data_IF_216286655831
#
_entry.id   IF_216286655831
#
_cell.length_a   1.000
_cell.length_b   1.000
_cell.length_c   1.000
_cell.angle_alpha   90.00
_cell.angle_beta   90.00
_cell.angle_gamma   90.00
#
_symmetry.space_group_name_H-M   'P 1'
#
loop_
_entity.id
_entity.type
_entity.pdbx_description
1 polymer ?
#
# COMPACT_ATOMS: atom_id res chain seq x y z
N UNK A 1 -56.91 12.04 1.96
CA UNK A 1 -56.82 11.96 0.79
C UNK A 1 -56.40 12.79 0.15
N UNK A 2 -54.96 14.00 0.27
CA UNK A 2 -55.31 15.09 -0.67
C UNK A 2 -53.38 15.00 -1.19
N UNK A 3 -53.31 14.58 -2.67
CA UNK A 3 -52.59 14.86 -2.88
C UNK A 3 -52.08 15.55 -3.44
N UNK A 4 -50.63 16.59 -3.35
CA UNK A 4 -50.09 17.88 -3.76
C UNK A 4 -48.99 17.43 -4.57
N UNK A 5 -49.48 17.66 -5.64
CA UNK A 5 -48.66 17.97 -7.04
C UNK A 5 -47.82 19.03 -6.98
N UNK A 6 -46.32 18.77 -7.42
CA UNK A 6 -45.41 19.31 -7.67
C UNK A 6 -45.09 19.97 -9.00
N UNK A 7 -44.96 21.20 -9.36
CA UNK A 7 -44.74 20.90 -10.52
C UNK A 7 -43.19 21.13 -11.61
N UNK A 8 -42.97 20.46 -11.97
CA UNK A 8 -41.86 20.19 -12.98
C UNK A 8 -41.38 21.76 -13.85
N UNK A 9 -40.48 22.02 -12.76
CA UNK A 9 -39.22 23.25 -13.62
C UNK A 9 -38.41 22.98 -14.57
N UNK A 10 -39.42 23.32 -15.64
CA UNK A 10 -38.29 23.32 -16.79
C UNK A 10 -37.25 24.34 -17.02
N UNK A 11 -35.66 23.71 -17.31
CA UNK A 11 -34.44 24.04 -17.03
C UNK A 11 -34.09 23.82 -18.49
N UNK A 12 -33.99 25.43 -19.03
CA UNK A 12 -33.71 25.65 -20.66
C UNK A 12 -32.22 25.71 -20.36
N UNK A 13 -31.37 24.79 -21.41
CA UNK A 13 -30.53 25.05 -21.37
C UNK A 13 -29.80 25.90 -22.61
N UNK A 14 -29.33 27.15 -22.62
CA UNK A 14 -28.65 27.60 -23.73
C UNK A 14 -27.54 27.03 -24.26
N UNK A 15 -27.25 26.84 -25.22
CA UNK A 15 -26.25 26.26 -25.76
C UNK A 15 -25.58 27.33 -26.17
N UNK A 16 -24.11 28.07 -25.97
CA UNK A 16 -23.46 28.49 -26.57
C UNK A 16 -22.37 28.49 -27.55
N UNK A 17 -22.24 28.27 -28.83
CA UNK A 17 -21.63 27.66 -30.00
C UNK A 17 -20.18 29.00 -29.79
N UNK A 18 -18.94 28.52 -29.68
CA UNK A 18 -17.60 29.10 -29.69
C UNK A 18 -17.19 28.54 -31.03
N UNK A 19 -16.99 29.54 -31.87
CA UNK A 19 -16.58 28.94 -33.25
C UNK A 19 -15.06 29.05 -33.28
N UNK A 20 -13.93 28.25 -33.46
CA UNK A 20 -12.75 27.83 -33.63
C UNK A 20 -11.77 29.40 -34.79
N UNK A 21 -11.39 30.35 -34.29
CA UNK A 21 -10.57 30.89 -35.01
C UNK A 21 -8.89 30.24 -35.80
N UNK A 22 -9.09 29.80 -37.23
CA UNK A 22 -7.81 29.30 -37.70
C UNK A 22 -7.52 30.11 -38.43
N UNK A 23 -5.98 30.53 -37.71
CA UNK A 23 -5.13 31.84 -38.01
C UNK A 23 -4.15 31.01 -38.65
N UNK A 24 -4.15 30.80 -39.98
CA UNK A 24 -2.85 30.11 -40.89
C UNK A 24 -1.61 31.44 -40.96
N UNK A 25 -0.52 30.50 -40.73
CA UNK A 25 0.93 31.16 -40.51
C UNK A 25 1.78 30.65 -42.14
N UNK A 26 1.93 31.65 -42.90
CA UNK A 26 2.14 31.32 -44.16
C UNK A 26 3.64 31.20 -43.99
N UNK A 27 4.02 29.88 -44.88
CA UNK A 27 5.38 29.76 -44.70
C UNK A 27 6.06 30.16 -45.72
N UNK A 28 7.37 30.77 -45.20
CA UNK A 28 8.57 31.30 -46.55
C UNK A 28 9.52 30.16 -46.68
N UNK A 29 9.74 30.08 -47.94
CA UNK A 29 10.74 29.10 -47.74
C UNK A 29 12.33 29.89 -48.14
N UNK A 30 13.20 29.80 -47.33
CA UNK A 30 14.61 29.95 -46.90
C UNK A 30 15.88 28.78 -46.55
N UNK A 31 16.50 28.41 -47.57
CA UNK A 31 17.44 28.50 -47.31
C UNK A 31 18.12 27.21 -46.63
N UNK A 32 18.57 26.32 -46.74
CA UNK A 32 19.60 25.32 -45.97
C UNK A 32 21.17 26.31 -45.91
N UNK A 33 22.20 26.18 -44.75
CA UNK A 33 23.30 26.13 -44.72
C UNK A 33 23.65 24.67 -44.05
N UNK A 34 24.32 23.41 -44.64
CA UNK A 34 24.35 22.39 -44.22
C UNK A 34 25.78 23.08 -43.02
N UNK A 35 25.97 22.31 -42.18
CA UNK A 35 26.86 22.79 -41.39
C UNK A 35 26.60 21.20 -39.98
N UNK A 36 27.58 20.37 -40.15
CA UNK A 36 28.44 19.53 -39.42
C UNK A 36 28.27 18.87 -37.90
N UNK A 37 27.86 17.68 -38.29
CA UNK A 37 27.61 16.68 -37.37
C UNK A 37 28.01 17.59 -35.73
N UNK A 38 27.35 17.69 -34.73
CA UNK A 38 27.31 17.69 -33.39
C UNK A 38 26.26 16.67 -33.03
N UNK A 39 26.87 15.39 -32.68
CA UNK A 39 26.58 14.36 -31.63
C UNK A 39 25.04 14.66 -30.39
N UNK A 40 24.16 15.07 -30.43
CA UNK A 40 23.25 15.76 -29.39
C UNK A 40 23.76 14.45 -28.44
N UNK A 41 23.73 14.60 -27.02
CA UNK A 41 23.70 13.60 -26.67
C UNK A 41 22.44 12.78 -26.34
N UNK A 42 22.21 11.60 -26.34
CA UNK A 42 20.78 11.22 -26.16
C UNK A 42 20.75 11.03 -24.69
N UNK A 43 19.54 11.63 -24.09
CA UNK A 43 19.37 10.89 -22.89
C UNK A 43 20.03 10.07 -22.80
N UNK A 44 20.60 9.48 -21.75
CA UNK A 44 21.11 8.58 -20.38
C UNK A 44 19.49 7.57 -20.44
N UNK A 45 18.50 6.92 -21.57
CA UNK A 45 18.13 6.11 -20.33
C UNK A 45 18.31 5.22 -19.69
N UNK A 46 19.26 5.47 -18.64
CA UNK A 46 19.32 4.70 -17.29
C UNK A 46 17.95 4.73 -16.57
N UNK A 47 17.71 3.55 -16.90
CA UNK A 47 16.74 2.33 -16.04
C UNK A 47 16.32 3.10 -14.83
N UNK A 48 14.82 3.86 -14.90
CA UNK A 48 13.78 3.67 -13.95
C UNK A 48 13.65 2.87 -13.47
N UNK A 49 15.06 2.01 -12.80
CA UNK A 49 14.03 0.90 -12.00
C UNK A 49 13.25 1.16 -11.07
N UNK A 50 11.98 0.67 -12.06
CA UNK A 50 10.80 0.70 -11.37
C UNK A 50 10.99 -0.07 -9.74
N UNK A 51 10.98 0.38 -8.53
CA UNK A 51 11.28 -0.54 -7.62
C UNK A 51 10.18 -0.98 -7.17
N UNK A 52 10.45 -2.13 -7.55
CA UNK A 52 9.15 -3.43 -7.53
C UNK A 52 9.29 -3.67 -6.14
N UNK A 53 7.47 -3.25 -5.50
CA UNK A 53 7.65 -3.50 -4.18
C UNK A 53 7.87 -4.95 -3.41
N UNK A 54 8.36 -4.83 -2.00
CA UNK A 54 8.81 -5.89 -2.28
C UNK A 54 7.35 -7.11 -1.64
N UNK A 55 7.25 -8.83 -1.89
CA UNK A 55 6.41 -9.51 -2.08
C UNK A 55 7.28 -10.31 -0.26
N UNK A 56 5.80 -10.36 0.15
CA UNK A 56 5.89 -11.10 1.75
C UNK A 56 4.65 -12.85 1.00
N UNK A 57 4.91 -13.82 1.49
CA UNK A 57 4.19 -15.37 1.29
C UNK A 57 3.85 -15.45 2.54
N UNK A 58 1.96 -15.65 2.34
CA UNK A 58 1.35 -15.92 3.51
C UNK A 58 1.13 -17.52 3.37
N UNK A 59 1.82 -18.32 4.24
CA UNK A 59 1.83 -19.98 4.35
C UNK A 59 0.65 -20.40 5.01
N UNK A 60 -0.21 -21.18 4.21
CA UNK A 60 -1.22 -21.48 5.19
C UNK A 60 -0.86 -22.50 5.47
N UNK A 61 -2.08 -23.18 6.32
CA UNK A 61 -2.05 -24.57 7.15
C UNK A 61 -1.66 -25.90 6.33
N UNK A 62 -2.78 -25.65 5.26
CA UNK A 62 -2.59 -26.39 3.44
C UNK A 62 -1.27 -26.39 3.15
N UNK A 63 -0.56 -25.54 3.22
CA UNK A 63 0.48 -25.47 2.52
C UNK A 63 0.30 -24.57 1.12
N UNK A 64 -0.53 -23.59 0.70
CA UNK A 64 -0.39 -23.06 0.01
C UNK A 64 0.18 -21.90 0.72
N UNK A 65 0.71 -20.74 -0.64
CA UNK A 65 1.79 -19.70 -0.77
C UNK A 65 0.72 -18.59 -1.13
N UNK A 66 0.21 -17.65 -0.41
CA UNK A 66 -0.73 -16.78 -0.75
C UNK A 66 0.91 -15.49 -1.17
N UNK A 67 0.87 -14.79 -1.90
CA UNK A 67 1.72 -13.51 -1.96
C UNK A 67 1.25 -12.38 -1.87
N UNK A 68 1.71 -11.74 -1.39
CA UNK A 68 1.41 -10.00 -0.95
C UNK A 68 2.29 -9.23 -1.83
N UNK A 69 2.50 -8.36 -2.31
CA UNK A 69 2.92 -6.76 -2.42
C UNK A 69 2.70 -5.84 -1.47
N UNK A 70 4.08 -5.49 -0.82
CA UNK A 70 3.61 -4.66 0.58
C UNK A 70 4.31 -3.45 0.48
N UNK A 71 4.12 -2.22 1.00
CA UNK A 71 4.28 -0.90 1.28
C UNK A 71 5.00 -1.57 2.23
N UNK A 72 6.34 -1.27 3.16
CA UNK A 72 6.65 -1.42 4.41
C UNK A 72 6.44 -0.09 5.19
N UNK A 73 6.27 -0.50 6.25
CA UNK A 73 5.63 0.92 7.43
C UNK A 73 6.84 0.40 8.43
N UNK A 74 7.67 1.43 8.57
CA UNK A 74 8.97 0.98 9.72
C UNK A 74 9.31 2.19 10.74
N UNK A 75 8.95 3.48 10.04
CA UNK A 75 8.85 4.69 11.31
C UNK A 75 8.07 4.81 11.60
N UNK A 76 8.26 5.63 12.79
CA UNK A 76 6.85 6.37 13.24
C UNK A 76 5.50 7.36 12.54
N UNK A 77 6.18 8.03 11.68
CA UNK A 77 5.68 8.82 10.62
C UNK A 77 5.06 8.00 9.58
N UNK A 78 5.73 6.61 9.23
CA UNK A 78 4.98 6.29 8.19
C UNK A 78 3.78 5.14 9.26
N UNK A 79 4.07 4.76 10.49
CA UNK A 79 2.95 4.53 11.21
C UNK A 79 1.97 5.03 11.26
N UNK A 80 1.75 6.50 11.54
CA UNK A 80 0.71 7.27 11.58
C UNK A 80 -0.10 7.50 10.47
N UNK A 81 0.63 7.76 9.23
CA UNK A 81 -0.10 7.49 8.01
C UNK A 81 -0.92 6.26 7.41
N UNK A 82 0.02 5.40 7.20
CA UNK A 82 -0.75 4.52 6.74
C UNK A 82 -1.14 4.41 5.36
N UNK A 83 -2.37 3.79 5.74
CA UNK A 83 -3.23 3.71 4.31
C UNK A 83 -4.27 5.52 4.65
N UNK A 84 -3.68 6.08 4.90
CA UNK A 84 -4.81 7.26 4.99
C UNK A 84 -4.84 8.01 3.58
N UNK A 85 -6.06 8.21 3.38
CA UNK A 85 -6.55 9.29 1.91
C UNK A 85 -6.44 8.09 1.08
N UNK A 86 -6.04 7.01 0.99
CA UNK A 86 -5.90 6.41 0.07
C UNK A 86 -7.47 5.30 -0.79
N UNK A 87 -7.81 5.90 -2.04
CA UNK A 87 -8.86 5.47 -2.30
C UNK A 87 -8.76 4.29 -3.28
N UNK A 88 -8.13 3.40 -3.13
CA UNK A 88 -8.04 1.95 -3.55
C UNK A 88 -6.83 1.57 -3.38
N UNK A 89 -6.58 0.05 -3.11
CA UNK A 89 -5.49 -0.51 -3.04
C UNK A 89 -5.67 -1.68 -4.06
N UNK A 90 -4.53 -2.04 -4.51
CA UNK A 90 -4.66 -2.90 -5.58
C UNK A 90 -4.66 -4.80 -5.22
N UNK A 91 -5.18 -5.65 -5.50
CA UNK A 91 -6.12 -7.13 -4.95
C UNK A 91 -4.99 -7.39 -3.99
N UNK A 92 -3.87 -7.41 -4.40
CA UNK A 92 -2.65 -8.23 -4.05
C UNK A 92 -1.78 -7.54 -3.47
N UNK A 93 -2.37 -6.42 -3.12
CA UNK A 93 -1.18 -5.18 -2.70
C UNK A 93 -1.32 -5.35 -0.60
N UNK A 94 -0.46 -4.73 -0.46
CA UNK A 94 -1.09 -4.43 1.46
C UNK A 94 0.38 -3.29 1.64
N UNK A 95 -0.13 -3.29 3.10
CA UNK A 95 1.14 -2.47 3.91
C UNK A 95 1.74 -3.38 4.92
N UNK A 96 2.88 -3.34 5.15
CA UNK A 96 3.08 -3.97 6.08
C UNK A 96 3.95 -3.34 7.20
N UNK A 97 3.57 -3.02 8.57
CA UNK A 97 4.13 -2.49 9.63
C UNK A 97 4.77 -3.30 10.42
N UNK A 98 6.29 -2.35 10.85
CA UNK A 98 6.85 -3.11 11.21
C UNK A 98 7.64 -2.78 12.64
N UNK A 99 7.34 -3.28 13.59
CA UNK A 99 7.53 -2.89 14.87
C UNK A 99 9.01 -3.54 15.57
N UNK A 100 9.75 -2.34 16.34
CA UNK A 100 10.90 -3.00 17.02
C UNK A 100 10.85 -3.76 18.10
N UNK A 101 9.72 -4.26 18.88
CA UNK A 101 9.38 -5.25 19.43
C UNK A 101 8.14 -5.57 19.47
N UNK A 102 7.88 -7.33 20.14
CA UNK A 102 6.48 -7.48 20.34
C UNK A 102 5.82 -6.81 21.36
N UNK A 103 4.53 -6.04 21.09
CA UNK A 103 3.35 -5.40 21.78
C UNK A 103 1.62 -5.58 21.54
N UNK A 104 1.24 -5.34 22.57
CA UNK A 104 -0.24 -5.16 22.11
C UNK A 104 0.13 -3.72 20.80
N UNK A 105 -0.57 -4.31 19.76
CA UNK A 105 -0.57 -3.32 18.82
C UNK A 105 -2.10 -2.98 18.46
N UNK A 106 -2.38 -1.50 18.81
CA UNK A 106 -4.00 -1.24 17.83
C UNK A 106 -4.08 -0.43 16.80
N UNK A 107 -4.78 -0.56 15.70
CA UNK A 107 -4.91 0.71 14.48
C UNK A 107 -6.32 0.82 14.93
N UNK A 108 -6.32 1.76 14.10
CA UNK A 108 -8.07 2.80 13.43
C UNK A 108 -7.80 3.09 12.01
N UNK A 109 -9.42 3.38 11.99
CA UNK A 109 -9.92 3.77 10.08
C UNK A 109 -9.77 5.39 10.06
N UNK A 110 -9.23 6.29 11.17
CA UNK A 110 -9.21 7.59 10.78
C UNK A 110 -8.83 7.80 9.70
N UNK A 111 -9.45 8.76 8.70
CA UNK A 111 -9.27 9.14 7.73
C UNK A 111 -8.59 8.26 6.51
N UNK A 112 -9.06 6.56 6.65
CA UNK A 112 -9.07 5.50 5.61
C UNK A 112 -10.14 5.29 4.80
N UNK A 113 -9.98 5.54 3.83
CA UNK A 113 -11.31 5.82 3.01
C UNK A 113 -11.80 4.31 2.46
N UNK A 114 -11.03 3.62 2.57
CA UNK A 114 -11.17 1.84 1.88
C UNK A 114 -11.40 0.83 3.26
N UNK A 115 -12.04 0.06 2.86
CA UNK A 115 -12.64 -1.20 4.21
C UNK A 115 -11.19 -2.13 4.05
N UNK A 116 -10.88 -2.35 4.83
CA UNK A 116 -9.37 -3.11 5.36
C UNK A 116 -9.81 -4.42 6.35
N UNK A 117 -8.95 -5.22 5.86
CA UNK A 117 -8.32 -6.76 7.07
C UNK A 117 -6.87 -6.05 7.37
N UNK A 118 -6.86 -6.61 8.86
CA UNK A 118 -5.61 -6.18 9.46
C UNK A 118 -5.34 -7.59 10.11
N UNK A 119 -4.26 -8.45 9.76
CA UNK A 119 -3.42 -9.50 10.35
C UNK A 119 -2.55 -9.17 11.34
N UNK A 120 -2.43 -9.25 12.56
CA UNK A 120 -1.01 -9.23 13.38
C UNK A 120 -0.37 -10.84 13.49
N UNK A 121 0.84 -10.53 13.56
CA UNK A 121 1.78 -11.41 13.27
C UNK A 121 2.96 -11.19 14.44
N UNK A 122 3.18 -11.99 15.35
CA UNK A 122 4.16 -12.19 16.43
C UNK A 122 5.58 -12.08 15.45
N UNK A 123 6.77 -12.52 16.41
CA UNK A 123 8.02 -12.12 16.20
C UNK A 123 8.44 -13.14 15.11
N UNK A 124 7.98 -14.51 15.54
CA UNK A 124 7.86 -15.92 14.75
C UNK A 124 7.64 -16.03 13.58
N UNK A 125 6.50 -14.83 12.86
CA UNK A 125 5.74 -14.67 11.60
C UNK A 125 4.52 -15.34 11.90
N UNK A 126 4.12 -15.76 12.73
CA UNK A 126 2.04 -16.36 13.00
C UNK A 126 1.57 -15.66 13.26
N UNK A 127 0.33 -15.44 11.97
CA UNK A 127 -0.66 -14.54 13.01
C UNK A 127 -1.58 -15.05 14.02
N UNK A 128 -1.48 -14.22 14.31
CA UNK A 128 -1.87 -14.29 16.13
C UNK A 128 -3.43 -13.67 16.10
N UNK A 129 -3.84 -12.75 15.01
CA UNK A 129 -5.22 -12.42 14.98
C UNK A 129 -5.49 -11.50 13.80
N UNK A 130 -6.60 -10.91 13.51
CA UNK A 130 -7.44 -11.53 12.30
C UNK A 130 -8.44 -10.42 12.27
N UNK A 131 -8.69 -9.35 12.10
CA UNK A 131 -9.85 -8.16 12.35
C UNK A 131 -10.67 -7.36 10.47
N UNK A 132 -11.24 -7.36 10.58
CA UNK A 132 -12.12 -5.95 9.84
C UNK A 132 -12.39 -4.98 9.80
N UNK A 133 -11.62 -4.41 9.27
CA UNK A 133 -11.86 -2.81 9.65
C UNK A 133 -12.81 -1.77 8.85
N UNK A 134 -13.57 -1.72 9.22
CA UNK A 134 -14.45 -0.22 8.26
C UNK A 134 -13.80 1.45 7.79
N UNK A 135 -14.28 1.68 6.84
CA UNK A 135 -13.96 2.79 6.40
C UNK A 135 -14.51 3.63 7.82
N UNK A 136 -13.46 4.86 7.77
CA UNK A 136 -13.39 6.54 8.87
C UNK A 136 -13.83 5.59 10.22
N UNK A 137 -13.66 4.59 10.65
CA UNK A 137 -14.30 3.74 11.80
C UNK A 137 -12.65 4.55 12.49
N UNK A 138 -13.29 4.97 13.83
CA UNK A 138 -12.46 5.59 15.30
C UNK A 138 -11.91 4.89 16.13
N UNK A 139 -12.76 3.87 15.83
CA UNK A 139 -12.83 2.69 17.42
C UNK A 139 -10.91 2.39 17.40
N UNK A 140 -10.85 1.90 18.33
CA UNK A 140 -9.17 0.88 18.24
C UNK A 140 -9.81 -0.30 18.29
N UNK A 141 -8.85 -1.08 17.22
CA UNK A 141 -8.84 -2.30 16.66
C UNK A 141 -7.31 -2.77 17.78
N UNK A 142 -7.39 -3.38 18.98
CA UNK A 142 -6.39 -3.90 19.20
C UNK A 142 -6.12 -5.49 19.05
N UNK A 143 -4.52 -5.70 18.55
CA UNK A 143 -4.50 -7.17 18.70
C UNK A 143 -4.95 -8.05 19.81
N UNK A 144 -5.16 -9.39 19.63
CA UNK A 144 -5.42 -10.49 20.57
C UNK A 144 -4.54 -10.87 21.51
N UNK A 145 -2.80 -10.94 21.13
CA UNK A 145 -1.93 -10.47 21.73
C UNK A 145 -0.75 -10.17 20.77
N UNK A 146 0.15 -9.73 21.79
CA UNK A 146 1.65 -9.45 21.31
C UNK A 146 1.72 -9.38 19.90
N UNK A 147 2.25 -8.75 19.22
CA UNK A 147 2.37 -8.66 17.49
C UNK A 147 3.56 -7.66 17.64
N UNK A 148 4.56 -8.06 16.27
CA UNK A 148 5.96 -7.79 15.77
C UNK A 148 5.44 -6.61 15.03
N UNK A 149 4.10 -7.26 13.72
CA UNK A 149 4.06 -6.76 12.45
C UNK A 149 2.56 -6.51 12.27
N UNK A 150 2.29 -6.37 11.53
CA UNK A 150 0.48 -5.73 11.31
C UNK A 150 0.57 -5.47 9.61
N UNK A 151 -0.23 -6.82 9.38
CA UNK A 151 -0.35 -6.65 7.89
C UNK A 151 -2.01 -5.91 7.20
N UNK A 152 -2.16 -4.83 6.73
CA UNK A 152 -3.09 -4.12 6.22
C UNK A 152 -3.34 -4.49 5.00
N UNK A 153 -4.60 -5.56 4.18
CA UNK A 153 -4.99 -5.71 3.10
C UNK A 153 -6.37 -5.44 3.01
N UNK A 154 -6.93 -4.86 1.48
CA UNK A 154 -8.12 -5.06 1.07
C UNK A 154 -9.17 -6.15 1.87
N UNK A 155 -10.37 -5.49 2.30
CA UNK A 155 -11.20 -6.26 3.19
C UNK A 155 -11.69 -7.86 2.39
N UNK A 156 -11.63 -8.54 2.95
CA UNK A 156 -11.78 -10.39 2.69
C UNK A 156 -10.96 -11.22 2.35
N UNK A 157 -9.75 -9.92 2.23
CA UNK A 157 -8.72 -10.67 1.22
C UNK A 157 -8.05 -11.96 1.96
N UNK A 158 -8.10 -12.05 3.24
CA UNK A 158 -7.43 -13.34 4.28
C UNK A 158 -8.37 -14.68 4.06
N UNK A 159 -9.97 -14.02 4.02
CA UNK A 159 -11.11 -15.30 3.85
C UNK A 159 -10.98 -15.70 2.59
N UNK A 160 -11.03 -15.03 1.43
CA UNK A 160 -11.13 -15.18 0.19
C UNK A 160 -10.01 -16.16 -0.47
N UNK A 161 -8.71 -16.29 0.67
CA UNK A 161 -7.30 -16.86 0.36
C UNK A 161 -7.29 -18.03 1.30
N UNK A 162 -8.45 -18.39 2.04
CA UNK A 162 -8.06 -19.22 3.11
C UNK A 162 -7.23 -19.11 4.40
N UNK A 163 -7.03 -18.05 4.06
CA UNK A 163 -5.74 -17.72 5.50
C UNK A 163 -6.75 -17.68 6.65
N UNK A 164 -5.57 -18.24 8.00
CA UNK A 164 -6.67 -17.91 9.21
C UNK A 164 -5.56 -17.90 9.82
N UNK A 165 -6.28 -17.47 11.27
CA UNK A 165 -5.06 -17.27 12.38
C UNK A 165 -4.38 -19.13 12.83
N UNK A 166 -3.12 -18.26 12.74
CA UNK A 166 -1.82 -19.92 13.29
C UNK A 166 -1.07 -19.86 11.84
N UNK A 167 -1.51 -19.45 10.80
CA UNK A 167 -0.69 -19.40 9.56
C UNK A 167 0.66 -18.49 9.62
N UNK A 168 1.26 -18.59 8.73
CA UNK A 168 3.08 -18.52 9.12
C UNK A 168 3.05 -17.54 7.68
N UNK A 169 3.54 -16.13 8.31
CA UNK A 169 4.03 -15.07 7.19
C UNK A 169 5.61 -15.15 6.70
N UNK A 170 6.39 -15.40 5.54
CA UNK A 170 7.71 -15.33 5.63
C UNK A 170 7.39 -13.81 4.91
N UNK A 171 8.44 -13.11 5.77
CA UNK A 171 8.61 -11.69 5.33
C UNK A 171 9.44 -11.52 4.58
N UNK A 172 9.83 -10.10 3.90
CA UNK A 172 10.80 -9.92 2.87
C UNK A 172 11.99 -10.16 3.71
N UNK A 173 13.06 -10.44 3.02
CA UNK A 173 14.40 -10.41 2.80
C UNK A 173 14.96 -9.50 3.19
N UNK A 174 15.17 -8.97 4.76
CA UNK A 174 16.38 -7.86 4.96
C UNK A 174 15.52 -7.20 5.77
N UNK A 175 14.24 -7.92 6.51
CA UNK A 175 13.50 -6.96 7.72
C UNK A 175 13.64 -7.68 8.92
N UNK A 176 14.58 -8.70 9.39
CA UNK A 176 14.57 -9.45 10.31
C UNK A 176 16.54 -9.44 10.70
N UNK A 177 17.00 -8.77 10.13
CA UNK A 177 18.60 -8.55 10.87
C UNK A 177 18.79 -7.50 11.69
N UNK A 178 17.96 -7.33 12.64
CA UNK A 178 18.25 -6.33 13.98
C UNK A 178 18.84 -7.02 15.21
N UNK A 179 19.93 -8.01 15.14
CA UNK A 179 20.19 -8.82 16.39
C UNK A 179 20.79 -9.95 15.82
N UNK A 180 21.97 -9.99 15.43
CA UNK A 180 23.08 -10.79 15.58
C UNK A 180 23.48 -10.68 17.23
N UNK A 181 23.01 -11.29 18.40
CA UNK A 181 23.20 -11.26 19.56
C UNK A 181 24.46 -12.48 19.36
N UNK A 182 25.67 -11.62 19.49
CA UNK A 182 26.74 -12.51 19.74
C UNK A 182 26.56 -13.39 20.89
N UNK A 183 26.47 -14.83 20.89
CA UNK A 183 26.87 -15.48 21.92
C UNK A 183 28.14 -15.59 22.89
N UNK A 184 27.64 -14.97 23.76
CA UNK A 184 29.30 -14.86 24.84
C UNK A 184 28.56 -16.17 25.56
N UNK A 185 30.36 -16.71 25.00
CA UNK A 185 30.25 -18.17 25.37
C UNK A 185 30.66 -17.76 26.69
N UNK A 186 30.16 -17.68 28.11
CA UNK A 186 31.20 -17.53 29.28
C UNK A 186 31.34 -19.15 29.81
N UNK A 187 33.25 -18.50 29.35
CA UNK A 187 33.70 -19.70 29.96
C UNK A 187 33.74 -20.38 31.40
N UNK A 188 33.74 -21.73 31.70
CA UNK A 188 33.35 -21.93 33.11
C UNK A 188 34.46 -21.52 33.82
N UNK A 189 34.41 -20.93 35.14
CA UNK A 189 34.92 -20.93 36.40
C UNK A 189 35.67 -22.02 36.80
N UNK A 190 37.39 -22.59 36.54
CA UNK A 190 38.03 -23.45 37.03
C UNK A 190 38.19 -23.25 38.56
N UNK A 191 38.01 -24.33 39.70
CA UNK A 191 38.04 -24.33 40.99
C UNK A 191 38.76 -23.39 42.08
#
# INVERSE_FOLDING_TARGET
MKWRLIPIMLVMVVLLAATPIFAQIEQSPGEIPAATGTETPQPDTSQVETAQLPVLSIVTSSGERVPVQVEIADTPEEWQTGLIGRSALAEEAGMLFVFEQEQILAFWMKDTLIPLSIAYIDAEGRIVDIQDMQPLDETSHPSAEPAQYALEVNQGFFEGRGVVVGDMVELPSGQGEGGEGEVATKAPAAP
#
